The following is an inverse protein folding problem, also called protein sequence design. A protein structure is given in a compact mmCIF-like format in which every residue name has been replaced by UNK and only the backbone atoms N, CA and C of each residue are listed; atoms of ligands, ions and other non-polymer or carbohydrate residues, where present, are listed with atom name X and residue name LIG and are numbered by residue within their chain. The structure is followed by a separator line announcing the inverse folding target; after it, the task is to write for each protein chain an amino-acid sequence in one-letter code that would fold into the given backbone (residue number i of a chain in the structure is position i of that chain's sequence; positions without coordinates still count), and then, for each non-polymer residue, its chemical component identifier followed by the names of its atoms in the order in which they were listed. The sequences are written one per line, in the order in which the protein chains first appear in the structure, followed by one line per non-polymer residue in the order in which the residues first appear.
data_IF_237203482178
#
_entry.id   IF_237203482178
#
_cell.length_a   1.000
_cell.length_b   1.000
_cell.length_c   1.000
_cell.angle_alpha   90.00
_cell.angle_beta   90.00
_cell.angle_gamma   90.00
#
_symmetry.space_group_name_H-M   'P 1'
#
loop_
_entity.id
_entity.type
_entity.pdbx_description
1 polymer ?
#
# COMPACT_ATOMS: atom_id res chain seq x y z
N UNK A 1 -18.13 -7.29 -7.06
CA UNK A 1 -17.46 -7.87 -6.06
C UNK A 1 -16.44 -6.85 -5.40
N UNK A 2 -16.35 -6.66 -4.47
CA UNK A 2 -15.13 -5.85 -3.84
C UNK A 2 -14.32 -6.85 -3.16
N UNK A 3 -12.90 -6.31 -3.67
CA UNK A 3 -11.74 -6.88 -2.57
C UNK A 3 -11.65 -6.48 -1.36
N UNK A 4 -11.92 -7.69 0.10
CA UNK A 4 -12.19 -6.78 1.20
C UNK A 4 -10.49 -6.03 1.65
N UNK A 5 -11.08 -5.12 1.78
CA UNK A 5 -9.68 -4.13 1.91
C UNK A 5 -9.08 -4.61 3.91
N UNK A 6 -9.01 -5.61 4.74
CA UNK A 6 -8.28 -6.07 5.63
C UNK A 6 -7.68 -7.28 4.61
N UNK A 7 -8.44 -7.66 3.46
CA UNK A 7 -7.04 -8.79 3.22
C UNK A 7 -6.23 -7.75 2.70
N UNK A 8 -6.25 -7.27 1.83
CA UNK A 8 -5.02 -6.50 0.50
C UNK A 8 -4.34 -5.57 1.99
N UNK A 9 -5.21 -5.07 2.84
CA UNK A 9 -4.03 -4.38 4.11
C UNK A 9 -3.02 -5.25 4.73
N UNK A 10 -3.72 -6.68 4.94
CA UNK A 10 -2.56 -7.90 5.37
C UNK A 10 -1.70 -8.10 4.61
N UNK A 11 -2.14 -8.53 3.09
CA UNK A 11 -0.92 -8.98 2.27
C UNK A 11 0.04 -8.25 1.89
N UNK A 12 -0.43 -6.94 1.57
CA UNK A 12 0.61 -5.47 2.57
C UNK A 12 1.92 -5.35 3.25
N UNK A 13 0.95 -5.70 4.40
CA UNK A 13 1.60 -5.66 5.40
C UNK A 13 2.69 -7.38 5.95
N UNK A 14 2.10 -8.53 5.25
CA UNK A 14 3.01 -9.84 5.10
C UNK A 14 4.20 -9.53 4.41
N UNK A 15 4.24 -8.24 3.21
CA UNK A 15 5.41 -8.32 2.62
C UNK A 15 6.84 -8.28 3.47
N UNK A 16 7.94 -8.69 2.92
CA UNK A 16 8.99 -8.63 3.83
C UNK A 16 9.60 -7.22 3.43
N UNK A 17 10.15 -6.68 4.62
CA UNK A 17 10.66 -5.63 4.90
C UNK A 17 9.24 -4.09 4.96
N UNK A 18 8.48 -4.52 5.10
CA UNK A 18 7.60 -3.96 5.45
C UNK A 18 7.05 -3.90 6.82
N UNK A 19 7.21 -2.75 7.47
CA UNK A 19 6.79 -2.22 9.19
C UNK A 19 5.62 -1.97 9.45
N UNK A 20 5.29 -0.70 8.35
CA UNK A 20 3.31 -0.33 8.80
C UNK A 20 3.08 -0.32 7.46
N UNK A 21 1.52 0.00 7.37
CA UNK A 21 1.01 -0.15 6.12
C UNK A 21 -0.28 1.22 6.78
N UNK A 22 -0.43 1.97 6.57
CA UNK A 22 -1.93 3.40 6.57
C UNK A 22 -2.01 4.20 5.42
N UNK A 23 -3.21 4.99 5.78
CA UNK A 23 -3.82 5.90 4.90
C UNK A 23 -4.01 4.76 3.58
N UNK A 24 -4.46 3.41 3.72
CA UNK A 24 -4.86 2.92 2.44
C UNK A 24 -5.82 2.74 1.85
N UNK A 25 -6.38 3.26 0.57
CA UNK A 25 -7.57 3.37 -0.16
C UNK A 25 -7.68 2.89 -1.03
N UNK A 26 -8.89 1.96 -1.78
CA UNK A 26 -9.23 1.44 -2.33
C UNK A 26 -10.47 2.01 -3.10
N UNK A 27 -10.74 2.45 -4.49
CA UNK A 27 -11.13 2.72 -5.30
C UNK A 27 -11.40 2.07 -6.67
N UNK A 28 -13.17 2.23 -7.29
CA UNK A 28 -12.75 1.40 -8.72
C UNK A 28 -13.52 2.57 -9.28
N UNK A 29 -13.26 2.60 -11.01
CA UNK A 29 -14.15 3.71 -11.96
C UNK A 29 -14.61 2.75 -12.50
N UNK A 30 -14.54 1.44 -13.12
CA UNK A 30 -15.33 0.75 -13.74
C UNK A 30 -15.23 -0.51 -13.16
N UNK A 31 -15.75 -1.55 -13.52
CA UNK A 31 -15.43 -3.32 -13.18
C UNK A 31 -14.55 -3.98 -13.73
N UNK A 32 -13.74 -3.33 -14.17
CA UNK A 32 -11.88 -3.76 -14.41
C UNK A 32 -10.80 -2.43 -14.35
N UNK A 33 -11.22 -1.97 -13.42
CA UNK A 33 -10.33 -0.53 -13.08
C UNK A 33 -10.27 -0.31 -11.95
N UNK A 34 -9.80 -1.16 -11.19
CA UNK A 34 -9.13 -0.78 -9.36
C UNK A 34 -7.73 0.05 -9.50
N UNK A 35 -8.15 1.26 -8.67
CA UNK A 35 -6.70 2.15 -7.94
C UNK A 35 -6.38 1.94 -6.55
N UNK A 36 -5.23 1.92 -6.19
CA UNK A 36 -5.02 1.99 -5.10
C UNK A 36 -3.47 2.84 -4.59
N UNK A 37 -4.53 3.15 -3.34
CA UNK A 37 -3.25 4.15 -2.59
C UNK A 37 -2.86 3.59 -1.02
N UNK A 38 -1.64 3.66 -0.58
CA UNK A 38 -1.33 3.68 0.67
C UNK A 38 0.11 3.95 1.23
N UNK A 39 0.38 4.58 2.05
CA UNK A 39 1.31 4.78 2.48
C UNK A 39 2.33 3.39 3.41
N UNK A 40 3.39 3.26 3.59
CA UNK A 40 3.83 1.84 3.87
C UNK A 40 5.29 2.27 4.06
N UNK A 41 5.49 2.27 5.49
CA UNK A 41 6.75 2.25 6.21
C UNK A 41 7.75 0.77 5.81
N UNK A 42 8.70 1.23 5.64
CA UNK A 42 9.98 0.11 5.75
C UNK A 42 10.32 0.19 6.72
N UNK A 43 10.99 -1.75 7.32
CA UNK A 43 12.11 -1.56 8.35
C UNK A 43 13.19 -1.17 7.88
N UNK A 44 14.01 -0.62 8.45
CA UNK A 44 15.35 0.08 8.02
C UNK A 44 16.53 -0.95 7.66
N UNK A 45 17.14 -0.46 6.91
CA UNK A 45 17.84 -0.97 5.92
C UNK A 45 17.20 -1.87 4.26
N UNK A 46 16.04 -1.63 4.74
CA UNK A 46 15.33 -2.39 3.25
C UNK A 46 15.91 -1.37 1.91
N UNK A 47 15.62 -1.71 0.87
CA UNK A 47 15.27 -1.07 -0.21
C UNK A 47 14.00 -0.76 -0.77
N UNK A 48 14.10 1.02 -0.96
CA UNK A 48 12.31 1.06 -0.81
C UNK A 48 11.95 0.86 -2.11
N UNK A 49 12.56 1.05 -2.95
CA UNK A 49 12.31 -0.12 -4.69
C UNK A 49 11.92 -1.11 -4.61
N UNK A 50 12.45 -2.24 -4.13
CA UNK A 50 12.57 -3.22 -3.90
C UNK A 50 11.24 -3.59 -3.42
N UNK A 51 11.14 -3.22 -2.20
CA UNK A 51 9.89 -3.66 -1.25
C UNK A 51 8.53 -2.72 -2.13
N UNK A 52 8.49 -1.62 -2.68
CA UNK A 52 7.67 -1.29 -3.30
C UNK A 52 7.08 -2.11 -4.65
N UNK A 53 8.12 -2.68 -5.50
CA UNK A 53 7.94 -3.59 -6.33
C UNK A 53 7.45 -4.92 -6.03
N UNK A 54 7.57 -5.27 -4.73
CA UNK A 54 6.90 -6.34 -4.68
C UNK A 54 5.45 -6.69 -3.76
N UNK A 55 5.23 -5.40 -3.20
CA UNK A 55 4.13 -4.74 -3.07
C UNK A 55 2.97 -5.16 -4.56
N UNK A 56 3.68 -3.81 -5.27
CA UNK A 56 2.88 -3.59 -6.68
C UNK A 56 2.12 -5.20 -7.06
N UNK A 57 3.45 -6.26 -7.46
CA UNK A 57 3.46 -7.43 -7.43
C UNK A 57 1.96 -7.93 -6.92
N UNK A 58 2.83 -8.23 -5.40
CA UNK A 58 1.40 -9.02 -4.96
C UNK A 58 -0.02 -8.28 -5.00
N UNK A 59 -0.32 -7.11 -5.26
CA UNK A 59 -1.18 -6.15 -5.55
C UNK A 59 -1.92 -6.41 -7.23
N UNK A 60 -1.14 -6.79 -8.04
CA UNK A 60 -1.50 -7.20 -9.18
C UNK A 60 -2.02 -8.72 -9.28
N UNK A 61 -0.79 -9.69 -8.77
CA UNK A 61 -0.94 -11.12 -8.86
C UNK A 61 -2.24 -11.50 -7.68
N UNK A 62 -2.89 -11.19 -6.68
CA UNK A 62 -3.51 -11.55 -5.74
C UNK A 62 -5.33 -11.22 -6.21
N UNK A 63 -5.14 -9.44 -6.54
CA UNK A 63 -6.18 -8.66 -6.26
C UNK A 63 -6.30 -8.25 -7.82
N UNK A 64 -6.05 -8.49 -8.64
CA UNK A 64 -6.03 -7.38 -10.17
C UNK A 64 -5.70 -6.20 -10.27
N UNK A 65 -5.08 -5.41 -9.11
CA UNK A 65 -4.80 -4.15 -8.60
C UNK A 65 -3.80 -3.77 -9.86
N UNK A 66 -3.86 -2.88 -10.61
CA UNK A 66 -2.79 -2.40 -11.47
C UNK A 66 -2.53 -0.84 -11.46
N UNK A 67 -3.23 -0.06 -10.92
CA UNK A 67 -2.82 1.18 -10.77
C UNK A 67 -2.52 1.54 -9.55
N UNK A 68 -1.47 1.60 -8.92
CA UNK A 68 -0.69 2.06 -7.36
C UNK A 68 -0.36 2.89 -7.28
N UNK A 69 -0.18 4.17 -6.16
CA UNK A 69 0.20 4.89 -5.97
C UNK A 69 1.10 4.16 -4.53
N UNK A 70 2.07 4.41 -4.45
CA UNK A 70 2.81 3.78 -2.71
C UNK A 70 3.61 4.63 -2.43
N UNK A 71 3.05 5.61 -1.41
CA UNK A 71 4.14 6.79 -0.58
C UNK A 71 5.25 5.66 0.22
N UNK A 72 5.96 5.25 0.19
CA UNK A 72 7.48 4.66 0.80
C UNK A 72 7.82 5.68 2.21
N UNK A 73 7.77 5.32 3.23
CA UNK A 73 8.18 5.92 4.58
C UNK A 73 9.31 5.39 5.01
N UNK A 74 10.31 5.76 6.23
CA UNK A 74 11.50 5.12 6.58
C UNK A 74 10.76 5.43 7.98
N UNK A 75 11.29 4.56 9.55
CA UNK A 75 10.40 4.48 10.35
C UNK A 75 11.37 5.43 11.18
N UNK A 76 12.33 6.34 10.85
CA UNK A 76 12.32 8.14 11.11
C UNK A 76 11.81 8.73 10.50
N UNK A 77 10.25 8.65 9.73
CA UNK A 77 9.41 9.69 9.14
C UNK A 77 8.32 9.37 8.87
N UNK A 78 7.81 8.92 10.23
CA UNK A 78 6.60 8.17 10.72
C UNK A 78 5.71 10.13 10.73
N UNK A 79 5.60 10.39 9.20
CA UNK A 79 4.61 11.84 9.36
C UNK A 79 3.18 11.85 10.32
N UNK A 80 3.20 12.10 11.19
CA UNK A 80 1.42 12.20 11.93
C UNK A 80 0.83 13.05 10.72
N UNK A 81 -0.11 12.33 9.99
CA UNK A 81 -0.71 12.78 9.16
C UNK A 81 -1.51 14.19 9.48
N UNK A 82 -1.47 15.09 9.05
CA UNK A 82 -2.02 16.50 9.80
C UNK A 82 -3.72 16.58 8.94
N UNK A 83 -4.39 15.81 9.93
CA UNK A 83 -5.76 16.15 9.69
C UNK A 83 -6.30 17.22 9.16
N UNK A 84 -6.35 17.66 8.11
CA UNK A 84 -7.30 19.40 7.31
C UNK A 84 -8.52 18.08 7.43
N UNK A 85 -9.26 18.32 8.13
CA UNK A 85 -10.63 18.14 7.70
C UNK A 85 -11.81 19.37 7.41
N UNK A 86 -11.61 19.70 6.65
CA UNK A 86 -12.58 20.96 6.11
C UNK A 86 -13.89 20.55 5.93
#
# INVERSE_FOLDING_TARGET
MGVPLSEVRRAVGDVQGVAGVHDLHIWSTSNDEISFTAHVTLKRGEDPAAVRREIEKVLKERFGIHRTTIQVESEAETHEGAIFHR
#
